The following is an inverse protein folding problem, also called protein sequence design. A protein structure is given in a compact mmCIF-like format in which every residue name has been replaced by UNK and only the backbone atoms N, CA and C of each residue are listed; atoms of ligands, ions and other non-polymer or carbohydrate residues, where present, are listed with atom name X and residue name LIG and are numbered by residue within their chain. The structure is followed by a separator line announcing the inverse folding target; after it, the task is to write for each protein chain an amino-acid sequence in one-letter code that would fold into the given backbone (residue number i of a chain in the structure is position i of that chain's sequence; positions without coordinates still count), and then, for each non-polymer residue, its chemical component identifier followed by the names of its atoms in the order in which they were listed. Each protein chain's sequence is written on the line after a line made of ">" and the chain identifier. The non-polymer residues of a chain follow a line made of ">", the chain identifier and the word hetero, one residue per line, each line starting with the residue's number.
data_IF_355825293137
#
_entry.id   IF_355825293137
#
_cell.length_a   1.000
_cell.length_b   1.000
_cell.length_c   1.000
_cell.angle_alpha   90.00
_cell.angle_beta   90.00
_cell.angle_gamma   90.00
#
_symmetry.space_group_name_H-M   'P 1'
#
loop_
_entity.id
_entity.type
_entity.pdbx_description
1 polymer ?
#
# COMPACT_ATOMS: atom_id res chain seq x y z
N UNK A 1 -23.79 12.34 -0.12
CA UNK A 1 -23.25 10.95 0.08
C UNK A 1 -22.39 11.32 -0.95
N UNK A 2 -21.14 10.74 -0.95
CA UNK A 2 -19.95 10.80 -1.64
C UNK A 2 -19.22 9.31 -1.73
N UNK A 3 -18.41 8.82 -3.24
CA UNK A 3 -17.17 8.16 -2.95
C UNK A 3 -16.02 8.54 -2.93
N UNK A 4 -15.35 8.21 -2.31
CA UNK A 4 -13.91 8.64 -2.10
C UNK A 4 -13.30 6.70 -2.64
N UNK A 5 -12.07 7.39 -3.35
CA UNK A 5 -11.13 6.30 -3.73
C UNK A 5 -9.66 6.98 -4.25
N UNK A 6 -8.87 6.33 -4.50
CA UNK A 6 -7.70 6.25 -5.48
C UNK A 6 -7.21 5.16 -6.19
N UNK A 7 -6.28 5.72 -7.37
CA UNK A 7 -6.00 4.59 -7.79
C UNK A 7 -4.36 4.55 -8.05
N UNK A 8 -3.53 3.96 -8.06
CA UNK A 8 -2.21 4.08 -8.33
C UNK A 8 -1.94 3.95 -9.92
N UNK A 9 -1.90 5.05 -10.12
CA UNK A 9 -1.89 4.93 -11.73
C UNK A 9 -0.03 4.64 -11.85
N UNK A 10 0.69 4.98 -11.26
CA UNK A 10 1.90 4.70 -11.79
C UNK A 10 3.07 4.22 -10.75
N UNK A 11 3.24 3.36 -10.80
CA UNK A 11 4.81 2.67 -10.30
C UNK A 11 5.81 3.01 -10.36
N UNK A 12 6.22 4.30 -9.90
CA UNK A 12 7.73 4.31 -10.02
C UNK A 12 8.43 3.71 -9.31
N UNK A 13 9.30 2.48 -9.73
CA UNK A 13 10.28 1.91 -8.30
C UNK A 13 11.20 2.97 -8.59
N UNK A 14 11.54 3.55 -7.40
CA UNK A 14 13.12 4.27 -7.53
C UNK A 14 13.69 3.42 -6.09
N UNK A 15 14.63 3.25 -6.37
CA UNK A 15 15.16 2.85 -5.48
C UNK A 15 15.31 4.10 -3.96
N UNK A 16 15.55 3.62 -2.88
CA UNK A 16 15.17 4.61 -1.66
C UNK A 16 16.04 5.49 -1.89
N UNK A 17 17.35 5.37 -2.30
CA UNK A 17 18.79 6.33 -2.57
C UNK A 17 17.97 7.51 -3.23
N UNK A 18 17.04 7.35 -4.28
CA UNK A 18 16.80 8.38 -5.01
C UNK A 18 15.62 8.94 -4.86
N UNK A 19 14.58 8.54 -3.75
CA UNK A 19 13.76 9.28 -3.10
C UNK A 19 13.68 10.33 -1.93
N UNK A 20 13.94 11.25 -2.19
CA UNK A 20 13.61 12.15 -0.71
C UNK A 20 12.25 12.28 0.25
N UNK A 21 12.64 10.82 0.91
CA UNK A 21 11.65 10.48 2.12
C UNK A 21 11.28 11.30 3.13
N UNK A 22 11.64 13.24 3.12
CA UNK A 22 11.33 13.48 4.01
C UNK A 22 10.94 14.80 3.40
N UNK A 23 9.48 14.81 2.89
CA UNK A 23 8.89 15.81 3.21
C UNK A 23 7.44 15.06 2.47
N UNK A 24 7.22 14.62 3.32
CA UNK A 24 5.05 14.13 3.64
C UNK A 24 4.74 15.45 4.03
N UNK A 25 4.87 16.75 3.22
CA UNK A 25 3.91 17.21 4.28
C UNK A 25 2.74 18.16 2.30
N UNK A 26 1.62 18.74 3.15
CA UNK A 26 0.97 19.09 2.19
C UNK A 26 1.72 19.96 0.97
N UNK A 27 2.80 20.76 1.12
CA UNK A 27 3.77 20.87 0.64
C UNK A 27 4.68 20.29 -0.34
N UNK A 28 4.91 19.31 -0.16
CA UNK A 28 5.15 17.91 -1.00
C UNK A 28 4.67 18.00 -2.77
N UNK A 29 6.23 17.81 -3.64
CA UNK A 29 5.12 17.08 -4.96
C UNK A 29 4.61 15.85 -4.91
N UNK A 30 4.31 14.95 -4.05
CA UNK A 30 4.08 13.97 -3.98
C UNK A 30 3.00 13.87 -3.61
N UNK A 31 2.48 15.02 -2.47
CA UNK A 31 1.09 15.03 -2.24
C UNK A 31 0.01 15.68 -2.72
N UNK A 32 0.47 16.18 -3.76
CA UNK A 32 -0.60 17.15 -4.76
C UNK A 32 -0.86 15.92 -5.80
N UNK A 33 -2.08 15.96 -6.29
CA UNK A 33 -2.53 15.23 -7.10
C UNK A 33 -2.62 16.25 -8.68
N UNK A 34 -2.31 14.98 -9.19
CA UNK A 34 -2.08 16.05 -10.94
C UNK A 34 -3.95 15.97 -11.39
N UNK A 35 -4.26 16.73 -12.50
CA UNK A 35 -5.47 16.41 -13.14
C UNK A 35 -5.33 15.72 -14.15
N UNK A 36 -3.98 14.82 -14.45
CA UNK A 36 -4.46 13.73 -15.22
C UNK A 36 -4.53 12.74 -13.91
N UNK A 37 -4.40 12.65 -12.97
CA UNK A 37 -5.00 12.14 -12.03
C UNK A 37 -6.37 12.16 -11.88
N UNK A 38 -7.21 13.31 -11.97
CA UNK A 38 -8.11 13.44 -11.56
C UNK A 38 -8.96 13.10 -12.75
N UNK A 39 -8.62 13.67 -14.08
CA UNK A 39 -9.43 12.87 -15.32
C UNK A 39 -9.29 11.43 -15.39
N UNK A 40 -8.31 10.89 -14.72
CA UNK A 40 -8.20 9.01 -14.52
C UNK A 40 -9.43 8.55 -13.54
N UNK A 41 -9.05 9.27 -12.67
CA UNK A 41 -9.94 9.09 -11.71
C UNK A 41 -11.50 9.05 -11.93
N UNK A 42 -11.68 10.25 -12.31
CA UNK A 42 -13.79 10.15 -13.09
C UNK A 42 -13.64 9.28 -13.85
N UNK A 43 -12.96 9.04 -14.76
CA UNK A 43 -13.26 8.24 -15.84
C UNK A 43 -13.17 6.81 -15.80
N UNK A 44 -12.65 6.50 -14.77
CA UNK A 44 -12.24 4.60 -14.12
C UNK A 44 -13.74 4.62 -13.43
N UNK A 45 -14.35 5.90 -12.40
CA UNK A 45 -15.42 5.63 -12.05
C UNK A 45 -16.47 5.55 -12.77
N UNK A 46 -16.74 6.58 -13.99
CA UNK A 46 -17.76 6.25 -14.81
C UNK A 46 -17.87 4.99 -15.54
N UNK A 47 -16.91 3.99 -15.56
CA UNK A 47 -16.40 2.82 -16.23
C UNK A 47 -17.31 2.16 -15.66
N UNK A 48 -16.81 2.49 -14.01
CA UNK A 48 -17.00 0.92 -13.26
C UNK A 48 -18.75 1.51 -13.17
N UNK A 49 -19.38 2.83 -12.24
CA UNK A 49 -20.34 3.30 -12.68
C UNK A 49 -21.18 4.09 -13.68
N UNK A 50 -22.17 3.52 -14.32
CA UNK A 50 -22.38 4.34 -15.22
C UNK A 50 -23.02 5.91 -14.66
N UNK A 51 -23.81 5.85 -13.52
CA UNK A 51 -24.32 6.68 -12.67
C UNK A 51 -23.42 7.90 -12.79
N UNK A 52 -22.09 7.71 -12.73
CA UNK A 52 -21.04 8.69 -12.70
C UNK A 52 -20.45 9.47 -14.07
N UNK A 53 -20.64 8.80 -15.34
CA UNK A 53 -20.71 9.31 -17.04
C UNK A 53 -21.40 11.09 -16.58
N UNK A 54 -20.27 11.51 -17.25
CA UNK A 54 -20.43 13.18 -17.76
C UNK A 54 -20.64 14.28 -16.17
N UNK A 55 -20.31 13.11 -15.27
CA UNK A 55 -20.21 13.94 -13.77
C UNK A 55 -19.07 14.54 -13.11
N UNK A 56 -17.89 14.53 -14.10
CA UNK A 56 -16.29 15.12 -13.75
C UNK A 56 -16.65 16.05 -13.05
N UNK A 57 -17.54 17.35 -13.37
CA UNK A 57 -17.30 18.36 -12.80
C UNK A 57 -17.90 18.47 -10.90
N UNK A 58 -18.37 17.35 -10.67
CA UNK A 58 -19.26 17.44 -9.44
C UNK A 58 -17.43 16.37 -8.35
N UNK A 59 -16.58 16.25 -9.18
CA UNK A 59 -15.44 15.95 -8.49
C UNK A 59 -14.70 16.62 -7.67
N UNK A 60 -14.81 16.45 -6.17
CA UNK A 60 -13.52 17.47 -5.64
C UNK A 60 -12.51 17.38 -4.91
N UNK A 61 -11.55 17.85 -5.77
CA UNK A 61 -9.89 17.34 -5.34
C UNK A 61 -9.68 17.49 -4.11
N UNK A 62 -9.18 16.31 -3.58
CA UNK A 62 -8.66 16.53 -1.95
C UNK A 62 -7.07 16.38 -2.68
N UNK A 63 -6.54 17.06 -1.67
CA UNK A 63 -5.17 16.23 -1.61
C UNK A 63 -4.69 15.15 -1.33
N UNK A 64 -4.10 14.44 -1.27
CA UNK A 64 -4.02 13.01 -0.96
C UNK A 64 -2.87 12.05 -2.03
N UNK A 65 -1.87 12.31 -2.61
CA UNK A 65 -0.52 11.65 -3.05
C UNK A 65 0.33 11.20 -2.00
N UNK A 66 0.69 10.52 -2.04
CA UNK A 66 1.94 9.58 -1.09
C UNK A 66 2.76 8.53 -1.52
N UNK A 67 3.59 8.31 -0.81
CA UNK A 67 4.16 6.84 -1.63
C UNK A 67 4.35 5.63 -1.02
N UNK A 68 3.82 5.14 -1.61
CA UNK A 68 3.86 3.57 -0.97
C UNK A 68 4.96 2.97 -0.94
N UNK A 69 5.28 1.94 -0.19
CA UNK A 69 6.41 0.93 -0.17
C UNK A 69 6.39 -0.12 -0.51
N UNK A 70 6.83 -0.77 -0.92
CA UNK A 70 6.99 -2.63 -1.23
C UNK A 70 7.94 -3.08 -0.83
N UNK A 71 7.39 -4.37 -0.33
CA UNK A 71 9.10 -5.13 -0.18
C UNK A 71 9.00 -5.69 -1.27
N UNK A 72 10.85 -6.05 -1.39
CA UNK A 72 11.52 -7.11 -2.61
C UNK A 72 10.10 -8.06 -3.16
N UNK A 73 9.22 -8.48 -2.10
CA UNK A 73 7.96 -9.70 -2.78
C UNK A 73 7.03 -9.43 -2.77
N UNK A 74 6.80 -7.85 -2.51
CA UNK A 74 5.53 -7.18 -2.61
C UNK A 74 4.62 -8.16 -1.52
N UNK A 75 5.11 -8.89 -0.31
CA UNK A 75 4.62 -9.45 0.50
C UNK A 75 4.44 -8.52 1.96
N UNK A 76 3.57 -9.02 2.67
CA UNK A 76 4.16 -7.61 4.20
C UNK A 76 4.80 -8.59 5.37
N UNK A 77 5.92 -7.46 5.84
CA UNK A 77 6.45 -8.62 6.72
C UNK A 77 5.64 -8.07 8.45
N UNK A 78 5.81 -9.57 9.38
CA UNK A 78 5.54 -9.15 10.38
C UNK A 78 6.67 -9.99 11.19
N UNK A 79 7.34 -9.38 11.66
CA UNK A 79 8.36 -10.08 12.56
C UNK A 79 9.08 -8.90 13.95
N UNK A 80 9.33 -9.19 14.93
CA UNK A 80 9.98 -8.60 15.93
C UNK A 80 11.42 -8.39 15.76
N UNK A 81 11.89 -7.27 15.39
CA UNK A 81 13.08 -6.75 14.65
C UNK A 81 14.04 -6.89 16.02
N UNK A 82 13.59 -6.20 16.72
CA UNK A 82 14.38 -6.32 18.73
C UNK A 82 13.73 -6.36 19.50
N UNK A 83 13.80 -6.73 21.21
CA UNK A 83 13.44 -6.91 22.01
C UNK A 83 11.84 -6.57 22.63
N UNK A 84 11.60 -4.99 21.95
CA UNK A 84 10.90 -3.81 22.39
C UNK A 84 10.46 -3.52 20.69
N UNK A 85 11.08 -4.29 20.06
CA UNK A 85 10.63 -3.47 18.26
C UNK A 85 9.58 -4.61 17.70
N UNK A 86 8.62 -4.67 17.26
CA UNK A 86 7.87 -5.69 16.84
C UNK A 86 7.48 -4.54 15.36
N UNK A 87 7.80 -5.55 13.71
CA UNK A 87 7.33 -4.30 12.71
C UNK A 87 6.36 -5.35 12.16
N UNK A 88 5.43 -4.05 11.57
CA UNK A 88 4.19 -4.67 10.58
C UNK A 88 4.38 -3.55 9.48
N UNK A 89 4.66 -4.41 8.09
CA UNK A 89 5.05 -3.47 7.15
C UNK A 89 4.26 -4.17 6.56
N UNK A 90 3.33 -3.57 5.82
CA UNK A 90 1.98 -4.06 4.51
C UNK A 90 2.34 -4.27 3.15
N UNK A 91 3.10 -3.63 2.67
CA UNK A 91 3.68 -3.93 1.38
C UNK A 91 2.65 -3.64 0.47
N UNK A 92 1.22 -2.48 0.49
CA UNK A 92 0.19 -2.12 0.51
C UNK A 92 -0.73 -3.12 0.29
N UNK A 93 -1.04 -4.38 1.23
CA UNK A 93 -1.78 -5.28 1.57
C UNK A 93 -3.17 -4.86 2.58
N UNK A 94 -2.80 -3.98 3.55
CA UNK A 94 -3.69 -3.41 4.17
C UNK A 94 -4.96 -4.08 4.32
N UNK A 95 -5.80 -3.96 3.20
CA UNK A 95 -7.15 -4.30 3.15
C UNK A 95 -7.36 -5.92 2.91
N UNK A 96 -6.63 -6.85 2.64
CA UNK A 96 -6.30 -8.28 3.11
C UNK A 96 -5.91 -8.75 4.29
N UNK A 97 -5.39 -7.81 5.25
CA UNK A 97 -4.82 -8.04 6.38
C UNK A 97 -5.69 -7.91 7.82
N UNK A 98 -7.09 -7.72 7.46
CA UNK A 98 -8.28 -7.28 8.74
C UNK A 98 -8.02 -8.05 9.72
N UNK A 99 -7.43 -9.51 9.71
CA UNK A 99 -7.49 -10.46 10.61
C UNK A 99 -5.90 -10.71 11.15
N UNK A 100 -5.16 -9.97 11.02
CA UNK A 100 -3.65 -10.06 11.25
C UNK A 100 -3.04 -9.47 12.31
N UNK A 101 -3.90 -8.29 12.68
CA UNK A 101 -4.01 -7.78 14.03
C UNK A 101 -4.19 -8.24 15.34
N UNK A 102 -5.03 -9.47 15.16
CA UNK A 102 -5.40 -10.42 15.91
C UNK A 102 -4.20 -11.52 16.13
N UNK A 103 -3.80 -11.62 15.50
CA UNK A 103 -2.34 -12.82 15.24
C UNK A 103 -1.15 -11.67 15.94
N UNK A 104 -0.69 -10.95 15.01
CA UNK A 104 0.37 -9.96 15.84
C UNK A 104 -0.08 -9.78 17.02
N UNK A 105 -1.36 -9.18 17.80
CA UNK A 105 -1.59 -9.16 19.03
C UNK A 105 -0.96 -10.15 20.57
N UNK A 106 -1.40 -11.15 19.87
CA UNK A 106 -0.80 -12.76 19.97
C UNK A 106 0.80 -12.68 20.08
N UNK A 107 1.36 -12.47 19.32
CA UNK A 107 2.67 -12.55 19.15
C UNK A 107 3.27 -11.62 20.13
N UNK A 108 2.50 -10.32 20.30
CA UNK A 108 2.98 -9.31 21.11
C UNK A 108 3.21 -9.72 22.65
N UNK A 109 1.59 -10.57 23.30
CA UNK A 109 1.98 -11.13 24.21
C UNK A 109 2.57 -12.69 24.49
N UNK A 110 3.39 -13.07 23.33
CA UNK A 110 3.94 -13.90 23.52
C UNK A 110 3.84 -15.57 22.94
N UNK A 111 2.55 -15.17 22.82
CA UNK A 111 2.04 -16.52 21.38
C UNK A 111 2.40 -16.88 20.34
N UNK A 112 2.74 -17.19 19.97
CA UNK A 112 3.59 -17.58 18.39
C UNK A 112 2.62 -18.17 17.61
N UNK A 113 2.59 -17.06 16.33
CA UNK A 113 1.28 -17.77 15.17
C UNK A 113 1.88 -17.75 13.68
N UNK A 114 1.87 -19.68 13.79
CA UNK A 114 2.47 -20.82 12.57
C UNK A 114 1.69 -19.64 10.91
N UNK A 115 0.73 -18.85 11.47
CA UNK A 115 0.28 -18.09 10.32
C UNK A 115 0.91 -16.71 9.63
N UNK A 116 1.77 -16.06 10.78
CA UNK A 116 2.68 -15.13 10.27
C UNK A 116 4.37 -15.75 9.93
N UNK A 117 4.67 -17.38 10.06
CA UNK A 117 5.98 -17.41 9.66
C UNK A 117 6.31 -17.03 8.15
N UNK A 118 5.72 -17.21 7.32
CA UNK A 118 6.03 -17.41 5.95
C UNK A 118 6.34 -15.65 5.21
N UNK A 119 5.68 -14.41 6.70
CA UNK A 119 5.66 -13.28 6.71
C UNK A 119 7.14 -12.32 7.51
N UNK A 120 8.17 -13.84 8.01
CA UNK A 120 9.29 -13.33 8.89
C UNK A 120 10.42 -12.40 7.90
N UNK A 121 10.67 -11.53 8.40
CA UNK A 121 12.19 -10.63 7.83
C UNK A 121 13.24 -11.69 7.08
N UNK A 122 13.27 -12.22 7.45
CA UNK A 122 14.70 -13.54 7.54
C UNK A 122 14.15 -14.67 6.10
N UNK A 123 13.10 -14.48 5.90
CA UNK A 123 13.00 -15.07 4.10
C UNK A 123 13.88 -14.16 2.77
N UNK A 124 13.93 -12.71 2.98
CA UNK A 124 14.98 -12.00 2.68
C UNK A 124 16.40 -12.37 2.65
N UNK A 125 17.21 -12.64 3.45
CA UNK A 125 18.24 -13.59 4.11
C UNK A 125 18.29 -14.80 3.55
N UNK A 126 17.40 -15.39 3.50
CA UNK A 126 17.12 -17.02 3.22
C UNK A 126 17.08 -17.64 1.74
N UNK A 127 17.13 -16.03 1.37
CA UNK A 127 16.35 -16.55 -0.30
C UNK A 127 14.97 -16.79 -0.28
N UNK A 128 13.97 -17.08 0.76
CA UNK A 128 12.94 -17.77 0.72
C UNK A 128 11.84 -16.51 0.19
N UNK A 129 11.80 -15.72 -0.60
CA UNK A 129 10.62 -14.86 -1.00
C UNK A 129 9.17 -15.74 -1.62
N UNK A 130 8.35 -15.09 -1.20
CA UNK A 130 7.01 -15.36 -1.87
C UNK A 130 7.11 -15.13 -3.01
N UNK A 131 6.49 -16.38 -3.83
CA UNK A 131 6.14 -16.43 -5.30
C UNK A 131 5.70 -15.12 -5.37
N UNK A 132 5.69 -14.50 -6.32
CA UNK A 132 5.31 -13.05 -6.74
C UNK A 132 3.84 -13.41 -7.51
N UNK A 133 2.92 -12.70 -7.48
CA UNK A 133 1.64 -12.75 -8.32
C UNK A 133 1.56 -12.62 -10.01
N UNK A 134 1.31 -13.55 -10.50
CA UNK A 134 1.44 -13.46 -12.00
C UNK A 134 0.43 -12.19 -12.63
N UNK A 135 -0.41 -11.37 -11.58
CA UNK A 135 -0.40 -9.88 -11.66
C UNK A 135 0.57 -9.12 -12.23
N UNK A 136 -0.23 -8.14 -13.40
CA UNK A 136 1.17 -7.14 -13.49
C UNK A 136 0.90 -5.99 -12.25
N UNK A 137 -0.34 -6.13 -11.13
CA UNK A 137 0.15 -5.32 -10.13
C UNK A 137 0.80 -6.06 -8.72
N UNK A 138 2.00 -5.36 -8.46
CA UNK A 138 2.32 -5.59 -7.14
C UNK A 138 1.50 -6.39 -5.57
N UNK A 139 0.16 -5.63 -5.60
CA UNK A 139 -0.44 -5.96 -4.96
C UNK A 139 -1.84 -6.83 -5.04
N UNK A 140 -1.70 -7.74 -6.25
CA UNK A 140 -2.60 -8.25 -6.15
C UNK A 140 -2.44 -9.87 -6.42
#
# INVERSE_FOLDING_TARGET
>A
MGVQGGTSPYIVQKHFDEVNVDPYGIDSPEYQTTDKFSDMWTSALAHIQKRFVGKSHLYRKGPSGGLGCLTPDSFPIFDRFFENVYMIADANHGYKMIGVGHLVAQEILGLESELLNPFRFDRYEKGKLHPTSNSPFPWS
#
